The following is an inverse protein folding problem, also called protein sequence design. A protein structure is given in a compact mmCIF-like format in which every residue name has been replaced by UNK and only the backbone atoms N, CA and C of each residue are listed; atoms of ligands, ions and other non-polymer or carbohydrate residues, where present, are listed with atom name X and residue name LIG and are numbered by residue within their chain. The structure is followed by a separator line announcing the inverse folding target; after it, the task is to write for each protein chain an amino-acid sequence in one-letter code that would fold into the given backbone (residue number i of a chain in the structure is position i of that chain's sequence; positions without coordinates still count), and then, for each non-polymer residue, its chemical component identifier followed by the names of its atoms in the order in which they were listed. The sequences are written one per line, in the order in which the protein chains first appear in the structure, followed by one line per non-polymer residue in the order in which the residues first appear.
data_IF_766357340310
#
_entry.id   IF_766357340310
#
_cell.length_a   1.000
_cell.length_b   1.000
_cell.length_c   1.000
_cell.angle_alpha   90.00
_cell.angle_beta   90.00
_cell.angle_gamma   90.00
#
_symmetry.space_group_name_H-M   'P 1'
#
loop_
_entity.id
_entity.type
_entity.pdbx_description
1 polymer ?
#
# COMPACT_ATOMS: atom_id res chain seq x y z
N UNK A 1 30.86 -28.35 23.71
CA UNK A 1 30.51 -27.20 24.65
C UNK A 1 29.32 -26.34 23.74
N UNK A 2 27.93 -27.11 23.88
CA UNK A 2 26.78 -26.43 23.36
C UNK A 2 26.89 -24.91 23.89
N UNK A 3 26.42 -23.66 23.38
CA UNK A 3 26.94 -22.43 22.83
C UNK A 3 25.27 -22.29 23.60
N UNK A 4 24.72 -21.49 25.15
CA UNK A 4 24.03 -21.58 25.66
C UNK A 4 23.21 -20.01 24.92
N UNK A 5 22.52 -20.07 23.68
CA UNK A 5 22.35 -18.84 23.16
C UNK A 5 21.13 -18.13 24.24
N UNK A 6 21.37 -16.89 24.50
CA UNK A 6 20.03 -16.03 25.51
C UNK A 6 18.97 -15.72 24.27
N UNK A 7 17.52 -15.48 25.37
CA UNK A 7 16.53 -15.37 25.08
C UNK A 7 16.49 -15.01 24.10
N UNK A 8 17.04 -13.86 23.92
CA UNK A 8 16.92 -12.88 22.59
C UNK A 8 17.28 -13.45 21.24
N UNK A 9 18.49 -14.27 21.41
CA UNK A 9 18.42 -15.05 20.16
C UNK A 9 17.52 -16.32 19.44
N UNK A 10 17.36 -16.76 20.52
CA UNK A 10 16.66 -17.76 20.58
C UNK A 10 15.11 -16.99 19.82
N UNK A 11 14.67 -15.95 20.67
CA UNK A 11 13.35 -15.11 20.00
C UNK A 11 13.55 -14.92 18.14
N UNK A 12 14.58 -14.22 18.09
CA UNK A 12 15.20 -13.87 16.96
C UNK A 12 15.28 -14.95 15.69
N UNK A 13 15.87 -16.24 16.15
CA UNK A 13 15.94 -17.69 15.50
C UNK A 13 14.43 -17.81 15.25
N UNK A 14 13.58 -18.06 16.27
CA UNK A 14 12.06 -18.33 15.90
C UNK A 14 11.45 -17.71 14.82
N UNK A 15 11.25 -16.45 15.09
CA UNK A 15 10.96 -15.49 14.52
C UNK A 15 11.34 -15.54 12.59
N UNK A 16 12.53 -15.66 12.52
CA UNK A 16 13.06 -15.88 11.41
C UNK A 16 12.97 -17.21 10.59
N UNK A 17 12.60 -18.19 11.24
CA UNK A 17 12.31 -19.69 10.87
C UNK A 17 10.37 -19.22 10.66
N UNK A 18 10.12 -19.48 11.43
CA UNK A 18 8.21 -18.46 11.42
C UNK A 18 7.83 -17.69 10.12
N UNK A 19 8.97 -16.51 9.65
CA UNK A 19 8.97 -15.85 8.69
C UNK A 19 9.10 -16.51 7.33
N UNK A 20 10.22 -17.15 7.45
CA UNK A 20 10.55 -18.61 6.35
C UNK A 20 9.32 -19.29 5.69
N UNK A 21 8.60 -20.26 7.07
CA UNK A 21 7.32 -20.86 6.74
C UNK A 21 6.38 -19.84 6.25
N UNK A 22 6.06 -19.08 6.65
CA UNK A 22 5.14 -17.68 5.89
C UNK A 22 5.20 -17.63 4.63
N UNK A 23 6.56 -17.33 4.66
CA UNK A 23 6.73 -17.54 2.61
C UNK A 23 6.74 -18.46 1.86
N UNK A 24 6.80 -19.51 2.10
CA UNK A 24 6.58 -20.39 1.68
C UNK A 24 5.10 -21.14 2.05
N UNK A 25 4.09 -20.65 2.64
CA UNK A 25 2.83 -21.04 2.59
C UNK A 25 1.71 -21.20 1.65
N UNK A 26 1.70 -22.02 0.90
CA UNK A 26 0.57 -22.41 0.05
C UNK A 26 -0.91 -22.26 0.61
N UNK A 27 -1.16 -22.43 1.77
CA UNK A 27 -3.23 -22.80 2.98
C UNK A 27 -2.59 -22.30 3.69
N UNK A 28 -3.76 -21.91 4.36
CA UNK A 28 -3.98 -21.42 5.50
C UNK A 28 -3.90 -22.45 6.65
N UNK A 29 -3.73 -23.57 6.60
CA UNK A 29 -3.05 -24.94 7.56
C UNK A 29 -1.90 -24.30 7.86
N UNK A 30 -0.93 -24.05 6.67
CA UNK A 30 0.43 -23.65 6.84
C UNK A 30 0.77 -22.17 7.61
N UNK A 31 -0.20 -21.78 7.65
CA UNK A 31 -0.02 -20.33 8.16
C UNK A 31 -0.27 -20.56 9.81
N UNK A 32 -1.36 -22.00 10.28
CA UNK A 32 -1.80 -21.90 11.63
C UNK A 32 -1.00 -22.34 12.02
N UNK A 33 0.41 -23.48 11.35
CA UNK A 33 1.07 -24.31 11.74
C UNK A 33 2.29 -23.25 12.52
N UNK A 34 2.56 -22.42 11.66
CA UNK A 34 3.39 -21.22 12.15
C UNK A 34 3.13 -20.04 13.17
N UNK A 35 1.98 -20.33 13.53
CA UNK A 35 1.36 -19.62 14.74
C UNK A 35 1.29 -20.78 16.12
N UNK A 36 1.37 -21.71 15.81
CA UNK A 36 1.11 -23.06 16.48
C UNK A 36 2.70 -23.26 17.08
N UNK A 37 3.75 -22.74 15.89
CA UNK A 37 5.50 -22.88 16.67
C UNK A 37 5.83 -21.93 17.50
N UNK A 38 4.99 -20.65 17.14
CA UNK A 38 5.39 -19.43 18.22
C UNK A 38 4.58 -20.04 19.50
N UNK A 39 3.40 -20.56 19.31
CA UNK A 39 2.70 -21.03 20.89
C UNK A 39 3.17 -22.05 21.43
N UNK A 40 3.76 -23.03 20.64
CA UNK A 40 4.80 -24.08 21.32
C UNK A 40 6.50 -23.86 22.05
N UNK A 41 6.87 -22.27 21.35
CA UNK A 41 8.09 -21.73 22.37
C UNK A 41 8.03 -20.80 23.60
N UNK A 42 6.35 -21.05 23.89
CA UNK A 42 6.05 -20.13 25.14
C UNK A 42 5.00 -18.57 24.79
N UNK A 43 4.05 -18.18 24.60
CA UNK A 43 3.04 -17.51 24.84
C UNK A 43 3.24 -16.65 25.88
N UNK A 44 3.57 -15.31 25.74
CA UNK A 44 3.48 -14.22 25.05
C UNK A 44 4.93 -14.65 24.57
N UNK A 45 4.93 -14.29 23.60
CA UNK A 45 6.58 -14.37 22.96
C UNK A 45 6.81 -12.64 23.26
N UNK A 46 7.92 -12.85 23.88
CA UNK A 46 8.77 -11.13 24.04
C UNK A 46 10.09 -11.05 24.51
N UNK A 47 11.13 -10.04 23.93
CA UNK A 47 12.49 -9.77 23.96
C UNK A 47 12.54 -9.83 25.43
N UNK A 48 13.38 -10.33 25.95
CA UNK A 48 13.62 -9.59 27.51
C UNK A 48 14.89 -8.24 27.06
N UNK A 49 14.12 -7.28 27.91
CA UNK A 49 14.78 -5.28 27.45
C UNK A 49 15.37 -5.57 29.00
N UNK A 50 15.52 -6.26 29.92
CA UNK A 50 15.60 -5.51 30.97
C UNK A 50 17.07 -4.66 31.52
N UNK A 51 17.82 -5.33 31.00
CA UNK A 51 19.78 -4.75 30.65
C UNK A 51 19.36 -3.64 29.91
N UNK A 52 18.65 -3.38 28.58
CA UNK A 52 18.45 -2.65 28.40
C UNK A 52 17.73 -0.99 28.75
N UNK A 53 16.48 -1.97 29.63
CA UNK A 53 15.80 -0.55 30.62
C UNK A 53 16.77 0.03 31.89
N UNK A 54 17.51 -1.10 32.67
CA UNK A 54 18.60 -0.49 33.01
C UNK A 54 19.49 0.45 32.17
N UNK A 55 20.08 0.34 31.53
CA UNK A 55 21.34 1.21 30.66
C UNK A 55 20.71 2.40 30.63
N UNK A 56 19.09 2.37 29.93
CA UNK A 56 18.55 3.67 29.49
C UNK A 56 18.39 4.19 30.49
N UNK A 57 17.59 3.81 31.99
CA UNK A 57 17.73 4.83 33.23
C UNK A 57 18.76 5.14 33.80
N UNK A 58 20.06 4.46 33.77
CA UNK A 58 21.27 4.54 34.14
C UNK A 58 22.17 5.85 33.78
N UNK A 59 21.60 6.09 32.06
CA UNK A 59 21.89 7.14 31.29
C UNK A 59 21.38 8.42 31.47
N UNK A 60 19.69 7.86 31.88
CA UNK A 60 18.30 9.22 31.60
C UNK A 60 18.60 9.82 33.08
N UNK A 61 19.62 9.14 34.18
CA UNK A 61 19.51 9.91 34.73
C UNK A 61 20.73 10.77 35.34
N UNK A 62 21.74 10.65 34.51
CA UNK A 62 22.80 10.80 34.54
C UNK A 62 22.98 12.43 33.41
N UNK A 63 21.92 12.12 32.40
CA UNK A 63 21.86 13.10 31.81
C UNK A 63 20.58 14.22 32.47
N UNK A 64 20.05 13.89 33.51
CA UNK A 64 19.45 15.10 33.93
C UNK A 64 20.21 15.64 34.98
N UNK A 65 21.02 14.97 35.94
CA UNK A 65 22.07 15.19 36.89
C UNK A 65 23.47 16.49 35.81
N UNK A 66 23.36 15.78 34.69
CA UNK A 66 24.22 16.49 34.43
C UNK A 66 23.50 18.00 33.41
N UNK A 67 22.08 17.75 33.34
CA UNK A 67 21.60 18.58 32.68
C UNK A 67 21.27 20.07 33.81
N UNK A 68 20.95 19.54 35.37
CA UNK A 68 20.97 20.14 36.09
C UNK A 68 22.33 20.65 36.91
N UNK A 69 22.88 20.21 36.84
CA UNK A 69 24.73 21.12 37.08
C UNK A 69 24.90 22.38 36.10
N UNK A 70 24.44 21.72 34.90
CA UNK A 70 24.59 23.17 33.77
C UNK A 70 23.98 24.05 33.75
N UNK A 71 21.99 23.71 34.33
CA UNK A 71 21.41 24.99 34.67
C UNK A 71 21.93 25.54 36.05
N UNK A 72 22.47 24.70 36.89
CA UNK A 72 22.93 25.78 38.41
C UNK A 72 24.44 26.48 37.82
N UNK A 73 25.42 26.14 36.94
CA UNK A 73 26.82 26.52 36.58
C UNK A 73 26.55 27.44 35.32
N UNK A 74 25.34 27.67 34.84
CA UNK A 74 25.03 28.05 33.36
C UNK A 74 26.06 29.15 32.52
N UNK A 75 27.08 30.30 34.08
CA UNK A 75 27.98 31.02 32.44
C UNK A 75 29.30 30.67 32.81
N UNK A 76 29.42 29.08 33.84
CA UNK A 76 30.77 28.39 34.14
C UNK A 76 30.88 27.20 33.50
N UNK A 77 29.76 26.82 33.03
CA UNK A 77 29.76 25.60 32.55
C UNK A 77 30.47 25.27 31.39
N UNK A 78 31.90 24.14 31.54
CA UNK A 78 32.80 23.31 30.68
C UNK A 78 32.00 22.97 29.19
N UNK A 79 32.04 23.34 28.60
CA UNK A 79 31.43 22.97 27.34
C UNK A 79 31.88 21.11 26.90
N UNK A 80 32.84 20.20 27.64
CA UNK A 80 32.98 19.20 27.65
C UNK A 80 31.96 18.21 28.62
N UNK A 81 31.08 19.42 29.46
CA UNK A 81 29.87 18.26 30.48
C UNK A 81 28.61 18.51 29.58
N UNK A 82 29.17 19.69 28.54
CA UNK A 82 27.74 20.07 27.92
C UNK A 82 27.47 18.92 26.66
N UNK A 83 28.78 18.60 26.45
CA UNK A 83 29.04 17.53 25.12
C UNK A 83 28.53 16.34 25.78
N UNK A 84 28.74 15.65 26.86
CA UNK A 84 28.83 14.72 27.85
C UNK A 84 27.23 14.52 27.58
N UNK A 85 26.69 15.38 28.58
CA UNK A 85 25.04 15.07 28.93
C UNK A 85 24.29 14.76 26.90
N UNK A 86 24.71 15.88 26.23
CA UNK A 86 24.22 15.68 25.02
C UNK A 86 24.36 13.95 24.36
N UNK A 87 25.89 13.59 25.04
CA UNK A 87 26.22 11.97 24.07
C UNK A 87 25.06 11.00 25.14
N UNK A 88 24.80 10.93 26.68
CA UNK A 88 24.15 10.12 27.37
C UNK A 88 22.51 10.29 26.87
N UNK A 89 22.07 11.56 26.27
CA UNK A 89 21.12 11.95 26.39
C UNK A 89 20.39 11.37 24.77
N UNK A 90 21.35 10.82 23.47
CA UNK A 90 21.69 10.18 22.10
C UNK A 90 21.78 8.57 22.72
N UNK A 91 22.56 8.42 23.67
CA UNK A 91 22.69 6.94 23.91
C UNK A 91 21.13 6.50 25.03
N UNK A 92 20.97 7.16 25.42
CA UNK A 92 19.61 6.81 26.19
C UNK A 92 18.26 6.53 25.52
N UNK A 93 18.34 7.46 24.17
CA UNK A 93 17.15 7.32 22.95
C UNK A 93 17.51 6.09 21.99
N UNK A 94 18.50 5.91 21.71
CA UNK A 94 19.22 5.16 21.30
C UNK A 94 18.77 3.62 21.38
N UNK A 95 19.31 3.29 23.12
CA UNK A 95 18.88 2.36 23.58
C UNK A 95 16.70 1.80 23.85
N UNK A 96 16.33 3.12 24.09
CA UNK A 96 14.89 2.67 23.75
C UNK A 96 14.29 2.24 22.03
N UNK A 97 14.93 3.49 21.19
CA UNK A 97 14.75 2.48 20.07
C UNK A 97 15.53 1.37 19.50
N UNK A 98 16.15 0.81 19.99
CA UNK A 98 16.56 -0.57 19.95
C UNK A 98 15.42 -1.97 20.20
N UNK A 99 14.52 -1.61 21.75
CA UNK A 99 13.77 -2.13 22.43
C UNK A 99 12.76 -1.74 21.29
N UNK A 100 12.26 -0.44 20.89
CA UNK A 100 10.72 -0.88 19.80
C UNK A 100 10.99 -0.97 18.99
N UNK A 101 12.43 -1.51 18.24
CA UNK A 101 12.40 -1.96 17.11
C UNK A 101 12.76 -3.56 17.32
N UNK A 102 12.93 -3.78 18.12
CA UNK A 102 12.47 -5.56 18.31
C UNK A 102 11.44 -5.39 18.65
N UNK A 103 10.38 -5.27 19.23
CA UNK A 103 8.64 -5.07 19.27
C UNK A 103 8.38 -4.97 18.31
N UNK A 104 9.29 -4.23 17.33
CA UNK A 104 8.02 -4.24 15.93
C UNK A 104 8.40 -5.12 14.92
N UNK A 105 9.39 -6.02 15.15
CA UNK A 105 9.66 -7.19 14.73
C UNK A 105 8.67 -8.56 14.43
N UNK A 106 8.37 -8.51 15.49
CA UNK A 106 7.06 -9.61 16.43
C UNK A 106 5.69 -9.26 15.38
N UNK A 107 5.50 -7.78 15.18
CA UNK A 107 4.33 -7.33 14.94
C UNK A 107 3.92 -7.23 13.49
N UNK A 108 5.74 -6.94 12.59
CA UNK A 108 5.58 -7.26 11.35
C UNK A 108 5.57 -8.81 10.85
N UNK A 109 6.29 -9.96 11.89
CA UNK A 109 5.68 -11.11 11.52
C UNK A 109 3.71 -11.29 11.51
N UNK A 110 3.38 -10.60 12.51
CA UNK A 110 1.95 -11.22 12.61
C UNK A 110 1.15 -10.34 11.91
N UNK A 111 1.59 -9.02 11.06
CA UNK A 111 0.82 -8.81 10.28
C UNK A 111 1.67 -9.11 8.68
N UNK A 112 2.52 -9.67 8.68
CA UNK A 112 2.56 -10.55 7.66
C UNK A 112 1.74 -11.47 7.33
N UNK A 113 1.73 -12.64 8.34
CA UNK A 113 0.82 -13.88 8.79
C UNK A 113 -0.29 -13.17 8.28
N UNK A 114 -1.27 -12.51 8.64
CA UNK A 114 -2.27 -12.18 8.57
C UNK A 114 -2.54 -11.70 6.94
N UNK A 115 -1.60 -11.01 6.54
CA UNK A 115 -1.68 -10.57 4.53
C UNK A 115 -1.46 -11.28 3.95
N UNK A 116 -0.38 -12.52 4.32
CA UNK A 116 -0.76 -13.53 3.99
C UNK A 116 -2.03 -14.38 4.06
N UNK A 117 -2.75 -14.68 4.98
CA UNK A 117 -4.06 -15.48 5.03
C UNK A 117 -5.21 -14.39 4.20
N UNK A 118 -5.04 -13.18 4.37
CA UNK A 118 -6.02 -12.48 2.93
C UNK A 118 -5.11 -12.28 1.64
N UNK A 119 -4.43 -12.47 1.34
CA UNK A 119 -4.52 -13.01 -0.44
C UNK A 119 -4.74 -14.44 -0.60
N UNK A 120 -4.90 -15.37 0.54
CA UNK A 120 -4.79 -16.74 0.63
C UNK A 120 -6.78 -16.74 0.24
N UNK A 121 -7.43 -15.88 1.16
CA UNK A 121 -9.08 -15.99 0.79
C UNK A 121 -9.64 -15.51 -0.14
N UNK A 122 -8.66 -14.47 -0.52
CA UNK A 122 -9.40 -13.81 -1.94
C UNK A 122 -8.39 -14.22 -2.68
N UNK A 123 -7.93 -15.07 -2.93
CA UNK A 123 -6.90 -15.76 -4.68
C UNK A 123 -6.21 -15.07 -4.90
N UNK A 124 -5.73 -14.21 -4.15
CA UNK A 124 -4.68 -13.01 -4.63
C UNK A 124 -2.99 -13.46 -4.83
N UNK A 125 -2.89 -14.32 -6.06
CA UNK A 125 -1.61 -14.60 -6.36
C UNK A 125 -0.75 -13.15 -6.33
N UNK A 126 0.36 -13.33 -5.66
CA UNK A 126 1.99 -12.08 -5.91
C UNK A 126 2.15 -12.62 -7.09
N UNK A 127 2.81 -11.53 -8.14
CA UNK A 127 3.33 -11.71 -9.58
C UNK A 127 4.60 -10.65 -8.99
N UNK A 128 5.87 -11.48 -9.27
CA UNK A 128 7.27 -11.40 -8.97
C UNK A 128 7.81 -10.77 -10.61
N UNK A 129 7.66 -9.37 -10.62
CA UNK A 129 8.01 -8.26 -11.10
C UNK A 129 9.43 -7.29 -11.07
N UNK A 130 10.12 -7.00 -12.40
CA UNK A 130 10.57 -6.17 -12.30
C UNK A 130 10.52 -4.66 -12.19
N UNK A 131 10.25 -3.77 -10.90
CA UNK A 131 9.02 -2.91 -10.75
C UNK A 131 9.22 -1.75 -11.60
N UNK A 132 10.76 -1.22 -12.03
CA UNK A 132 10.85 -0.07 -13.26
C UNK A 132 10.43 -0.59 -14.80
N UNK A 133 10.98 -1.92 -14.78
CA UNK A 133 10.47 -2.47 -16.09
C UNK A 133 8.99 -2.70 -16.37
N UNK A 134 8.57 -3.00 -15.51
CA UNK A 134 6.79 -2.86 -16.00
C UNK A 134 5.99 -2.16 -15.51
N UNK A 135 6.40 -0.68 -14.65
CA UNK A 135 6.27 0.45 -14.95
C UNK A 135 6.06 0.75 -16.38
N UNK A 136 7.15 0.66 -16.83
CA UNK A 136 7.63 1.21 -17.81
C UNK A 136 6.47 0.03 -19.27
N UNK A 137 6.27 -0.95 -19.00
CA UNK A 137 5.64 -1.87 -20.13
C UNK A 137 4.32 -1.41 -20.29
N UNK A 138 3.36 -0.99 -19.00
CA UNK A 138 2.33 -0.75 -18.37
C UNK A 138 2.21 1.09 -19.10
N UNK A 139 3.24 2.08 -19.24
CA UNK A 139 3.31 2.81 -19.56
C UNK A 139 2.72 2.74 -20.91
N UNK A 140 3.08 1.91 -21.64
CA UNK A 140 2.91 2.29 -23.20
C UNK A 140 0.92 1.52 -23.88
N UNK A 141 0.76 0.87 -22.40
CA UNK A 141 -0.46 0.39 -22.70
C UNK A 141 -1.73 1.26 -21.77
N UNK A 142 -1.26 2.31 -20.92
CA UNK A 142 -2.09 2.85 -20.02
C UNK A 142 -1.61 3.86 -19.91
N UNK A 143 -2.01 5.77 -20.09
CA UNK A 143 -1.51 7.01 -19.60
C UNK A 143 -1.46 6.78 -18.60
N UNK A 144 -1.98 6.20 -17.04
CA UNK A 144 -2.31 6.24 -16.19
C UNK A 144 -0.38 6.00 -15.41
N UNK A 145 0.21 4.94 -16.30
CA UNK A 145 1.62 5.35 -15.49
C UNK A 145 2.52 5.92 -16.16
N UNK A 146 2.25 6.94 -16.84
CA UNK A 146 2.60 7.86 -17.99
C UNK A 146 3.30 8.99 -16.62
N UNK A 147 2.71 9.03 -15.20
CA UNK A 147 2.75 10.07 -13.95
C UNK A 147 4.00 10.01 -13.66
N UNK A 148 4.66 11.15 -13.04
CA UNK A 148 6.03 12.05 -12.65
C UNK A 148 6.71 11.83 -13.73
N UNK A 149 7.91 12.70 -12.73
CA UNK A 149 8.98 13.01 -14.16
C UNK A 149 10.02 12.76 -13.77
N UNK A 150 10.41 12.04 -12.79
CA UNK A 150 11.83 11.22 -12.38
C UNK A 150 12.03 9.74 -12.18
N UNK A 151 11.02 8.98 -11.54
CA UNK A 151 10.41 7.72 -10.87
C UNK A 151 9.65 7.42 -11.04
N UNK A 152 9.56 5.75 -11.55
CA UNK A 152 8.09 5.05 -11.69
C UNK A 152 8.41 3.55 -11.93
N UNK A 153 7.17 2.72 -10.36
CA UNK A 153 8.08 1.56 -9.92
C UNK A 153 6.41 1.25 -9.80
N UNK A 154 6.06 -0.25 -10.25
CA UNK A 154 5.46 -1.50 -9.64
C UNK A 154 6.18 -2.17 -8.18
N UNK A 155 5.54 -1.58 -7.37
CA UNK A 155 5.73 -2.02 -5.90
C UNK A 155 5.16 -3.26 -4.95
N UNK A 156 3.79 -3.39 -6.06
CA UNK A 156 3.25 -4.87 -5.56
C UNK A 156 2.92 -5.07 -6.83
N UNK A 157 2.48 -6.10 -7.22
CA UNK A 157 1.08 -7.10 -8.20
C UNK A 157 0.85 -7.97 -7.76
N UNK A 158 -0.32 -8.29 -7.92
CA UNK A 158 -1.57 -9.50 -7.86
C UNK A 158 -2.18 -9.84 -8.71
N UNK A 159 -2.08 -10.72 -9.17
CA UNK A 159 -3.00 -11.77 -10.33
C UNK A 159 -4.16 -12.32 -9.50
N UNK A 160 -5.10 -12.75 -9.75
CA UNK A 160 -6.72 -13.43 -9.48
C UNK A 160 -7.66 -13.28 -10.44
N UNK A 161 -9.25 -13.97 -10.43
CA UNK A 161 -9.91 -14.28 -11.10
C UNK A 161 -11.31 -13.69 -10.18
N UNK A 162 -11.96 -13.06 -11.23
CA UNK A 162 -13.66 -13.06 -10.57
C UNK A 162 -14.33 -13.91 -11.36
N UNK A 163 -15.40 -13.84 -10.53
CA UNK A 163 -16.37 -15.16 -10.83
C UNK A 163 -18.06 -13.66 -10.63
N UNK A 164 -18.48 -13.31 -11.68
CA UNK A 164 -19.55 -12.40 -11.33
C UNK A 164 -20.92 -13.04 -11.98
N UNK A 165 -21.84 -13.33 -11.81
CA UNK A 165 -23.03 -13.42 -12.26
C UNK A 165 -23.35 -13.37 -13.95
N UNK A 166 -22.56 -12.70 -14.29
CA UNK A 166 -22.62 -12.68 -15.86
C UNK A 166 -21.62 -13.27 -16.50
N UNK A 167 -20.49 -12.47 -15.84
CA UNK A 167 -18.59 -12.42 -16.45
C UNK A 167 -18.32 -12.89 -15.70
N UNK A 168 -17.22 -13.41 -15.83
CA UNK A 168 -15.98 -13.63 -15.45
C UNK A 168 -14.61 -13.24 -16.20
N UNK A 169 -13.23 -12.57 -15.38
CA UNK A 169 -12.09 -12.27 -15.55
C UNK A 169 -11.47 -12.34 -14.77
N UNK A 170 -10.01 -12.65 -15.76
CA UNK A 170 -8.74 -12.21 -14.82
C UNK A 170 -8.62 -11.16 -14.42
N UNK A 171 -7.71 -10.74 -13.41
CA UNK A 171 -7.47 -9.07 -13.20
C UNK A 171 -6.17 -9.03 -12.70
N UNK A 172 -5.73 -7.87 -13.02
CA UNK A 172 -4.07 -7.42 -11.80
C UNK A 172 -4.55 -6.47 -10.66
N UNK A 173 -3.89 -6.79 -9.90
CA UNK A 173 -3.94 -5.30 -8.59
C UNK A 173 -2.89 -4.79 -8.85
N UNK A 174 -2.48 -3.80 -8.89
CA UNK A 174 -1.40 -2.75 -8.75
C UNK A 174 -1.03 -2.10 -7.41
N UNK A 175 -0.07 -1.82 -7.39
CA UNK A 175 0.59 -0.83 -6.31
C UNK A 175 1.96 0.01 -7.07
N UNK A 176 1.41 1.06 -8.04
CA UNK A 176 2.36 2.00 -8.56
C UNK A 176 2.52 3.36 -7.48
N UNK A 177 4.40 3.46 -7.74
CA UNK A 177 5.00 4.49 -7.47
C UNK A 177 5.35 5.31 -8.29
N UNK A 178 5.35 6.74 -8.13
CA UNK A 178 5.90 7.16 -9.26
C UNK A 178 6.30 9.05 -8.29
N UNK A 179 7.53 9.41 -8.77
CA UNK A 179 8.23 10.58 -8.30
C UNK A 179 7.84 11.94 -9.14
N UNK A 180 7.60 12.80 -9.28
CA UNK A 180 7.87 14.14 -9.48
C UNK A 180 9.38 15.09 -8.68
N UNK A 181 9.96 15.35 -9.90
CA UNK A 181 11.41 16.17 -9.36
C UNK A 181 11.49 17.57 -10.16
N UNK A 182 11.13 18.21 -9.14
CA UNK A 182 10.74 19.57 -9.13
C UNK A 182 11.81 20.57 -8.63
N UNK A 183 12.52 22.03 -8.57
CA UNK A 183 13.75 22.51 -8.45
C UNK A 183 12.59 24.21 -7.76
N UNK A 184 12.77 24.48 -6.56
CA UNK A 184 12.66 25.65 -5.86
C UNK A 184 13.95 26.56 -5.25
N UNK A 185 13.38 27.51 -5.51
CA UNK A 185 14.47 28.64 -5.14
C UNK A 185 13.96 29.28 -3.52
N UNK A 186 15.24 29.03 -3.08
CA UNK A 186 14.98 29.53 -1.39
C UNK A 186 16.21 30.87 -1.08
N UNK A 187 15.59 31.57 -0.93
CA UNK A 187 16.44 32.57 -0.09
C UNK A 187 17.32 32.49 1.42
N UNK A 188 18.81 32.59 1.24
CA UNK A 188 19.15 32.18 2.51
C UNK A 188 18.96 33.97 3.66
N UNK A 189 19.43 33.60 4.76
CA UNK A 189 19.50 34.71 5.30
C UNK A 189 20.38 35.46 5.47
N UNK A 190 21.06 35.83 4.29
CA UNK A 190 21.71 36.30 3.63
C UNK A 190 21.75 37.57 2.19
N UNK A 191 20.18 36.91 1.72
CA UNK A 191 19.80 37.31 0.38
C UNK A 191 20.17 37.02 -0.43
N UNK A 192 20.50 35.74 -0.48
CA UNK A 192 21.26 34.86 -1.56
C UNK A 192 20.33 34.00 -2.11
N UNK A 193 20.16 33.57 -3.40
CA UNK A 193 19.65 32.59 -4.28
C UNK A 193 20.34 31.34 -3.82
N UNK A 194 19.82 30.18 -3.48
CA UNK A 194 20.06 29.19 -3.62
C UNK A 194 18.63 28.06 -4.25
N UNK A 195 18.68 27.26 -5.21
CA UNK A 195 18.32 25.82 -5.53
C UNK A 195 18.57 24.65 -4.68
N UNK A 196 17.02 24.07 -4.91
CA UNK A 196 16.67 22.87 -3.91
C UNK A 196 15.85 22.06 -4.78
N UNK A 197 16.61 20.71 -5.23
CA UNK A 197 16.11 19.94 -5.54
C UNK A 197 14.90 19.21 -4.86
N UNK A 198 14.12 19.15 -4.92
CA UNK A 198 12.66 18.46 -4.22
C UNK A 198 11.92 17.26 -4.98
N UNK A 199 11.86 15.94 -4.24
CA UNK A 199 11.28 15.22 -4.92
C UNK A 199 9.67 14.53 -4.25
N UNK A 200 8.86 14.84 -4.69
CA UNK A 200 7.70 14.90 -4.21
C UNK A 200 6.84 13.33 -5.06
N UNK A 201 6.85 12.59 -3.87
CA UNK A 201 6.66 10.90 -3.60
C UNK A 201 4.91 10.56 -3.75
N UNK A 202 4.63 9.90 -5.04
CA UNK A 202 3.25 9.41 -5.05
C UNK A 202 2.51 8.45 -5.10
N UNK A 203 1.73 7.56 -4.66
CA UNK A 203 1.12 6.19 -5.36
C UNK A 203 -0.46 6.28 -5.65
N UNK A 204 -0.19 5.32 -6.76
CA UNK A 204 -1.76 5.16 -7.21
C UNK A 204 -1.75 3.58 -6.97
N UNK A 205 -3.01 3.26 -7.13
CA UNK A 205 -3.74 1.52 -6.69
C UNK A 205 -4.62 1.01 -7.80
N UNK A 206 -4.71 -0.03 -8.47
CA UNK A 206 -5.33 -0.07 -9.03
C UNK A 206 -6.00 -1.18 -9.68
N UNK A 207 -6.45 -1.77 -10.39
CA UNK A 207 -7.09 -2.97 -11.60
C UNK A 207 -6.90 -2.46 -12.95
N UNK A 208 -5.88 -3.43 -13.62
CA UNK A 208 -6.11 -3.69 -14.77
C UNK A 208 -6.32 -5.20 -15.63
N UNK A 209 -7.44 -5.21 -16.33
CA UNK A 209 -8.00 -6.59 -17.07
C UNK A 209 -8.58 -6.43 -18.88
N UNK A 210 -8.36 -7.21 -19.43
CA UNK A 210 -8.99 -7.39 -20.50
C UNK A 210 -10.58 -7.03 -20.19
N UNK A 211 -10.73 -6.01 -20.88
CA UNK A 211 -12.11 -5.70 -21.09
C UNK A 211 -13.32 -5.66 -22.37
N UNK A 212 -12.67 -5.76 -23.71
CA UNK A 212 -13.20 -6.63 -24.60
C UNK A 212 -14.60 -5.95 -25.59
N UNK A 213 -15.26 -4.65 -24.84
CA UNK A 213 -16.53 -3.91 -24.94
C UNK A 213 -16.17 -2.53 -25.51
N UNK A 214 -14.83 -2.03 -25.28
CA UNK A 214 -14.36 -0.30 -25.69
C UNK A 214 -13.46 -0.27 -25.38
N UNK A 215 -12.54 0.91 -26.47
CA UNK A 215 -11.40 1.08 -26.98
C UNK A 215 -11.26 3.03 -26.77
N UNK A 216 -10.55 3.26 -26.57
CA UNK A 216 -9.86 4.69 -26.34
C UNK A 216 -11.18 5.33 -25.97
N UNK A 217 -11.54 5.44 -25.08
CA UNK A 217 -11.93 5.92 -24.38
C UNK A 217 -11.08 6.01 -22.52
N UNK A 218 -11.52 7.59 -21.73
CA UNK A 218 -10.78 8.08 -20.90
C UNK A 218 -11.73 8.68 -19.86
N UNK A 219 -12.57 8.09 -18.68
CA UNK A 219 -13.06 8.55 -17.60
C UNK A 219 -12.07 8.98 -16.59
N UNK A 220 -11.87 10.46 -16.38
CA UNK A 220 -10.66 11.13 -16.04
C UNK A 220 -10.98 11.96 -14.86
N UNK A 221 -10.91 11.85 -13.62
CA UNK A 221 -11.03 12.30 -12.29
C UNK A 221 -9.84 13.08 -11.72
N UNK A 222 -8.94 12.23 -11.47
CA UNK A 222 -7.42 12.75 -11.79
C UNK A 222 -6.62 12.94 -12.85
N UNK A 223 -6.19 14.20 -13.55
CA UNK A 223 -5.29 14.70 -14.35
C UNK A 223 -4.58 13.51 -15.07
N UNK A 224 -4.42 13.10 -16.04
CA UNK A 224 -3.77 11.92 -16.66
C UNK A 224 -2.64 12.84 -17.64
N UNK A 225 -1.68 12.85 -17.91
CA UNK A 225 -0.94 13.42 -19.34
C UNK A 225 -1.02 12.65 -20.31
N UNK A 226 -1.27 13.09 -21.73
CA UNK A 226 -0.91 12.22 -22.58
C UNK A 226 -2.24 11.76 -23.69
N UNK A 227 -3.29 11.96 -22.51
CA UNK A 227 -4.86 11.45 -23.08
C UNK A 227 -5.33 12.37 -24.12
N UNK A 228 -5.38 12.12 -25.33
CA UNK A 228 -6.21 12.82 -26.22
C UNK A 228 -6.97 12.42 -27.17
N UNK A 229 -7.94 13.47 -27.40
CA UNK A 229 -9.31 12.29 -27.99
C UNK A 229 -10.26 13.39 -28.31
N UNK A 230 -11.38 13.36 -28.77
CA UNK A 230 -13.24 14.01 -28.28
C UNK A 230 -13.22 14.12 -26.92
N UNK A 231 -13.77 15.21 -26.61
CA UNK A 231 -13.89 15.68 -25.06
C UNK A 231 -15.74 15.20 -24.99
N UNK A 232 -16.31 14.86 -24.75
CA UNK A 232 -17.74 14.55 -24.04
C UNK A 232 -18.55 14.84 -23.20
N UNK A 233 -19.68 15.16 -22.64
CA UNK A 233 -20.24 15.08 -21.64
C UNK A 233 -21.52 14.62 -21.86
N UNK A 234 -22.01 13.89 -21.28
CA UNK A 234 -23.38 13.03 -20.65
C UNK A 234 -24.31 14.25 -19.95
N UNK A 235 -25.70 14.05 -19.77
CA UNK A 235 -26.56 14.90 -19.59
C UNK A 235 -26.13 15.55 -18.07
N UNK A 236 -25.75 14.26 -17.26
CA UNK A 236 -25.64 14.30 -15.64
C UNK A 236 -24.47 15.28 -15.40
N UNK A 237 -25.20 16.69 -14.56
CA UNK A 237 -23.98 17.49 -14.36
C UNK A 237 -23.14 17.20 -13.19
N UNK A 238 -23.89 15.91 -11.84
CA UNK A 238 -22.92 15.32 -11.22
C UNK A 238 -21.72 14.26 -12.02
N UNK A 239 -22.12 14.34 -12.53
CA UNK A 239 -20.95 13.20 -13.32
C UNK A 239 -19.67 14.26 -13.95
N UNK A 240 -20.48 14.95 -14.28
CA UNK A 240 -19.66 15.92 -15.61
C UNK A 240 -19.03 17.05 -14.41
N UNK A 241 -19.01 17.08 -12.96
CA UNK A 241 -18.21 17.23 -11.89
C UNK A 241 -17.54 16.24 -11.43
N UNK A 242 -17.27 15.10 -11.67
CA UNK A 242 -16.84 14.06 -10.98
C UNK A 242 -15.40 13.47 -12.42
N UNK A 243 -15.84 13.51 -13.75
CA UNK A 243 -14.99 13.00 -14.54
C UNK A 243 -15.20 14.28 -15.71
N UNK A 244 -13.95 14.01 -16.48
CA UNK A 244 -13.77 14.31 -17.97
C UNK A 244 -14.13 13.59 -18.43
N UNK A 245 -14.45 13.16 -19.93
CA UNK A 245 -14.41 11.77 -20.79
C UNK A 245 -13.86 12.67 -22.06
N UNK A 246 -12.83 11.47 -22.17
CA UNK A 246 -12.23 11.62 -23.65
C UNK A 246 -12.02 10.49 -24.36
N UNK A 247 -12.34 10.54 -26.19
CA UNK A 247 -13.06 9.53 -26.38
C UNK A 247 -12.37 9.25 -27.89
N UNK A 248 -12.08 8.38 -28.75
CA UNK A 248 -12.12 8.27 -29.87
C UNK A 248 -13.11 8.90 -31.30
N UNK A 249 -14.39 8.70 -30.34
CA UNK A 249 -15.63 10.15 -30.91
C UNK A 249 -16.85 10.24 -30.05
N UNK A 250 -17.37 11.19 -30.36
CA UNK A 250 -18.55 11.41 -29.42
C UNK A 250 -19.46 10.34 -29.49
N UNK A 251 -19.84 9.85 -30.56
CA UNK A 251 -20.90 8.35 -30.73
C UNK A 251 -20.32 7.68 -29.44
N UNK A 252 -19.07 6.83 -30.05
CA UNK A 252 -18.82 6.08 -29.06
C UNK A 252 -18.77 6.16 -27.45
N UNK A 253 -18.71 7.48 -27.05
CA UNK A 253 -19.08 7.60 -25.71
C UNK A 253 -20.02 8.00 -25.19
N UNK A 254 -21.00 8.11 -26.17
CA UNK A 254 -22.40 8.28 -26.05
C UNK A 254 -23.08 6.62 -26.08
N UNK A 255 -22.64 5.91 -26.89
CA UNK A 255 -23.42 4.30 -26.34
C UNK A 255 -22.77 3.95 -25.40
N UNK A 256 -21.55 4.46 -25.04
CA UNK A 256 -21.02 3.39 -23.56
C UNK A 256 -21.50 3.99 -22.42
N UNK A 257 -21.25 5.54 -22.50
CA UNK A 257 -22.22 6.06 -20.97
C UNK A 257 -23.63 6.80 -21.26
N UNK A 258 -24.12 5.28 -21.54
CA UNK A 258 -25.78 5.14 -21.42
C UNK A 258 -26.14 5.48 -19.46
N UNK A 259 -27.25 6.38 -19.08
CA UNK A 259 -27.78 6.65 -17.84
C UNK A 259 -27.36 5.49 -16.78
N UNK A 260 -27.47 4.47 -17.59
CA UNK A 260 -26.80 3.45 -16.25
C UNK A 260 -25.51 3.39 -15.62
N UNK A 261 -24.79 3.23 -17.07
CA UNK A 261 -23.22 3.28 -16.23
C UNK A 261 -23.20 4.96 -16.10
N UNK A 262 -23.41 5.90 -16.87
CA UNK A 262 -23.32 7.19 -15.61
C UNK A 262 -23.47 7.28 -14.17
N UNK A 263 -24.35 6.56 -13.67
CA UNK A 263 -25.09 6.19 -12.16
C UNK A 263 -23.98 5.43 -11.94
N UNK A 264 -23.80 4.40 -12.36
CA UNK A 264 -22.84 3.41 -11.75
C UNK A 264 -21.59 4.21 -11.56
N UNK A 265 -21.23 4.93 -12.92
CA UNK A 265 -19.11 6.20 -11.92
C UNK A 265 -19.78 6.73 -11.49
N UNK A 266 -20.98 7.28 -11.07
CA UNK A 266 -21.12 8.52 -9.74
C UNK A 266 -20.99 7.64 -8.38
N UNK A 267 -21.89 6.63 -8.31
CA UNK A 267 -22.11 5.65 -7.09
C UNK A 267 -20.46 4.94 -6.89
N UNK A 268 -19.57 4.52 -7.75
CA UNK A 268 -17.90 4.17 -7.45
C UNK A 268 -17.17 5.50 -7.29
N UNK A 269 -17.62 6.49 -7.68
CA UNK A 269 -16.77 8.05 -7.09
C UNK A 269 -16.94 8.09 -5.71
N UNK A 270 -18.08 7.72 -5.11
CA UNK A 270 -18.35 8.18 -3.70
C UNK A 270 -18.15 6.93 -3.08
N UNK A 271 -17.09 5.57 -3.73
CA UNK A 271 -16.27 5.10 -2.59
C UNK A 271 -14.49 4.96 -2.66
N UNK A 272 -14.33 5.33 -3.79
CA UNK A 272 -12.66 5.65 -3.84
C UNK A 272 -12.57 6.83 -4.29
N UNK A 273 -11.81 7.65 -3.71
CA UNK A 273 -10.92 8.71 -4.10
C UNK A 273 -9.98 8.84 -5.59
N UNK A 274 -10.45 9.99 -6.57
CA UNK A 274 -9.55 10.41 -7.62
C UNK A 274 -9.60 9.19 -8.74
N UNK A 275 -10.94 8.37 -8.60
CA UNK A 275 -10.71 7.28 -9.29
C UNK A 275 -10.91 7.38 -11.25
N UNK A 276 -9.98 6.75 -11.97
CA UNK A 276 -10.15 7.21 -13.30
C UNK A 276 -10.43 5.64 -14.03
N UNK A 277 -11.12 5.67 -15.31
CA UNK A 277 -10.67 4.66 -15.96
C UNK A 277 -10.61 5.04 -17.16
N UNK A 278 -9.58 3.87 -17.83
CA UNK A 278 -8.84 3.99 -19.45
C UNK A 278 -9.10 2.88 -19.60
N UNK A 279 -9.42 3.08 -21.40
CA UNK A 279 -10.32 1.47 -21.82
C UNK A 279 -9.11 2.04 -23.09
N UNK A 280 -7.55 1.29 -22.98
CA UNK A 280 -6.87 1.60 -24.06
C UNK A 280 -7.40 0.66 -25.70
N UNK A 281 -6.54 1.03 -26.45
CA UNK A 281 -6.95 0.68 -28.12
C UNK A 281 -6.73 -0.76 -28.11
N UNK A 282 -6.44 -1.68 -27.08
CA UNK A 282 -6.40 -3.57 -26.98
C UNK A 282 -7.73 -3.94 -26.45
N UNK A 283 -8.97 -3.02 -26.20
CA UNK A 283 -9.98 -2.98 -25.27
C UNK A 283 -9.61 -3.40 -23.44
N UNK A 284 -8.39 -3.38 -23.38
CA UNK A 284 -7.96 -3.99 -21.74
C UNK A 284 -8.63 -2.72 -21.23
N UNK A 285 -9.16 -2.48 -19.96
CA UNK A 285 -9.65 -1.32 -18.70
C UNK A 285 -8.20 -1.39 -18.11
N UNK A 286 -7.79 -0.20 -17.63
CA UNK A 286 -7.18 0.22 -16.37
C UNK A 286 -7.80 1.19 -15.17
N UNK A 287 -8.62 0.66 -14.42
CA UNK A 287 -9.27 1.13 -13.11
C UNK A 287 -8.44 1.71 -12.11
N UNK A 288 -7.88 2.97 -11.79
CA UNK A 288 -7.16 3.73 -11.09
C UNK A 288 -7.66 4.33 -10.02
N UNK A 289 -7.04 4.59 -8.52
CA UNK A 289 -7.84 5.23 -7.70
C UNK A 289 -6.64 5.64 -6.48
N UNK A 290 -6.73 6.83 -5.80
CA UNK A 290 -5.65 6.76 -4.47
C UNK A 290 -5.65 5.89 -3.35
N UNK A 291 -7.14 5.35 -3.21
CA UNK A 291 -7.02 4.19 -1.86
C UNK A 291 -5.82 3.43 -1.89
N UNK A 292 -5.61 3.33 -0.75
CA UNK A 292 -4.06 2.51 -0.19
C UNK A 292 -4.79 1.37 0.67
N UNK A 293 -6.02 1.28 1.07
CA UNK A 293 -7.02 0.08 1.80
C UNK A 293 -7.79 -0.79 1.13
N UNK A 294 -7.14 -0.92 -0.01
CA UNK A 294 -8.44 -1.89 -1.22
C UNK A 294 -7.72 -3.37 -0.35
N UNK A 295 -6.60 -3.37 -0.37
CA UNK A 295 -6.08 -4.79 0.10
C UNK A 295 -5.31 -5.11 1.46
N UNK A 296 -6.45 -4.33 2.50
CA UNK A 296 -5.76 -4.09 3.67
C UNK A 296 -7.56 -4.37 4.88
N UNK A 297 -6.96 -4.80 5.47
CA UNK A 297 -7.78 -5.14 7.21
C UNK A 297 -6.53 -5.18 8.04
N UNK A 298 -7.49 -4.28 9.17
CA UNK A 298 -6.63 -4.76 10.66
C UNK A 298 -6.93 -6.23 11.47
N UNK A 299 -5.46 -6.27 11.41
CA UNK A 299 -5.69 -7.40 12.45
C UNK A 299 -5.96 -7.62 13.77
N UNK A 300 -6.64 -8.06 14.25
CA UNK A 300 -7.41 -8.26 15.58
C UNK A 300 -6.33 -8.74 17.13
N UNK A 301 -6.07 -9.94 16.87
CA UNK A 301 -5.04 -10.76 17.47
C UNK A 301 -3.78 -11.10 17.13
N UNK A 302 -2.72 -10.96 17.97
CA UNK A 302 -1.38 -11.30 17.73
C UNK A 302 -0.81 -12.53 18.42
N UNK A 303 0.73 -13.02 18.62
CA UNK A 303 1.14 -13.89 19.20
C UNK A 303 1.40 -13.61 20.94
N UNK A 304 0.51 -12.49 21.37
CA UNK A 304 0.30 -12.43 22.74
C UNK A 304 -0.84 -13.38 23.13
N UNK A 305 -2.36 -13.52 21.94
CA UNK A 305 -3.13 -14.39 21.86
C UNK A 305 -3.38 -15.34 21.03
N UNK A 306 -2.46 -16.60 20.89
CA UNK A 306 -1.96 -17.21 19.68
C UNK A 306 -3.19 -18.30 19.09
N UNK A 307 -4.22 -18.90 20.51
CA UNK A 307 -5.38 -19.12 20.20
C UNK A 307 -6.42 -18.19 19.30
N UNK A 308 -6.70 -17.04 19.87
CA UNK A 308 -7.34 -15.90 19.50
C UNK A 308 -6.88 -15.54 17.49
N UNK A 309 -5.75 -15.54 17.68
CA UNK A 309 -4.81 -15.19 15.95
C UNK A 309 -5.37 -16.37 15.21
N UNK A 310 -5.05 -17.73 16.11
CA UNK A 310 -5.53 -18.81 15.16
C UNK A 310 -7.04 -19.01 14.86
N UNK A 311 -8.01 -18.60 15.52
CA UNK A 311 -9.55 -18.63 14.80
C UNK A 311 -9.67 -17.53 13.96
N UNK A 312 -9.19 -16.53 14.22
CA UNK A 312 -8.97 -14.99 13.19
C UNK A 312 -8.34 -15.60 11.54
N UNK A 313 -7.47 -16.23 11.72
CA UNK A 313 -7.21 -16.75 10.53
C UNK A 313 -7.78 -17.96 9.88
N UNK A 314 -8.59 -18.99 10.67
CA UNK A 314 -9.62 -20.19 10.89
C UNK A 314 -10.65 -19.43 9.42
N UNK A 315 -10.95 -17.41 9.94
CA UNK A 315 -12.27 -17.22 9.36
C UNK A 315 -11.70 -16.48 7.99
N UNK A 316 -12.84 -16.63 6.87
CA UNK A 316 -12.80 -16.14 5.76
C UNK A 316 -12.62 -14.59 5.83
N UNK A 317 -11.49 -13.83 5.71
CA UNK A 317 -11.58 -12.61 5.58
C UNK A 317 -11.75 -11.98 4.18
N UNK A 318 -13.25 -11.36 3.99
CA UNK A 318 -13.57 -10.50 2.73
C UNK A 318 -12.93 -9.08 2.36
N UNK A 319 -12.23 -8.84 1.38
CA UNK A 319 -11.78 -7.29 1.29
C UNK A 319 -13.29 -7.03 0.82
N UNK A 320 -13.48 -5.60 1.22
CA UNK A 320 -14.68 -5.02 1.00
C UNK A 320 -14.48 -4.18 -0.03
N UNK A 321 -13.77 -3.43 -0.05
CA UNK A 321 -12.94 -1.92 -1.16
C UNK A 321 -12.89 -3.28 -2.61
N UNK A 322 -11.70 -4.32 -2.40
CA UNK A 322 -11.65 -4.49 -4.05
C UNK A 322 -12.89 -5.43 -3.97
N UNK A 323 -13.96 -6.01 -3.48
CA UNK A 323 -15.33 -6.81 -3.73
C UNK A 323 -16.34 -5.50 -4.72
N UNK A 324 -16.14 -4.39 -4.27
CA UNK A 324 -16.87 -3.35 -4.64
C UNK A 324 -16.36 -2.94 -5.87
N UNK A 325 -14.86 -2.65 -5.86
CA UNK A 325 -14.51 -2.39 -7.61
C UNK A 325 -14.72 -3.32 -8.92
N UNK A 326 -14.24 -4.97 -7.74
CA UNK A 326 -14.74 -5.70 -8.93
C UNK A 326 -15.84 -5.72 -9.62
N UNK A 327 -17.23 -5.83 -8.30
CA UNK A 327 -18.72 -5.68 -8.81
C UNK A 327 -19.15 -4.38 -9.53
N UNK A 328 -18.16 -2.91 -9.72
CA UNK A 328 -18.44 -1.93 -10.32
C UNK A 328 -18.11 -2.25 -11.72
N UNK A 329 -16.52 -2.91 -12.20
CA UNK A 329 -16.14 -3.80 -13.32
C UNK A 329 -17.46 -4.11 -13.92
N UNK A 330 -17.78 -5.67 -13.32
CA UNK A 330 -18.81 -6.35 -13.88
C UNK A 330 -20.08 -5.62 -14.02
N UNK A 331 -20.63 -4.55 -13.35
CA UNK A 331 -21.46 -4.04 -13.61
C UNK A 331 -21.13 -3.35 -15.18
N UNK A 332 -20.05 -2.56 -15.08
CA UNK A 332 -19.23 -2.17 -16.62
C UNK A 332 -19.96 -2.62 -18.11
N UNK A 333 -19.29 -4.41 -17.24
CA UNK A 333 -19.03 -5.06 -18.48
C UNK A 333 -20.61 -5.19 -19.01
N UNK A 334 -21.61 -5.52 -18.22
CA UNK A 334 -23.23 -6.12 -18.06
C UNK A 334 -23.79 -5.19 -19.07
N UNK A 335 -23.65 -3.99 -18.29
CA UNK A 335 -24.35 -2.86 -19.67
C UNK A 335 -23.68 -2.56 -20.64
N UNK A 336 -22.29 -3.17 -21.17
CA UNK A 336 -21.91 -2.72 -22.58
C UNK A 336 -21.81 -3.51 -23.28
N UNK A 337 -21.98 -4.99 -22.56
CA UNK A 337 -22.49 -6.08 -23.35
C UNK A 337 -24.00 -6.05 -24.43
N UNK A 338 -24.67 -5.64 -23.21
CA UNK A 338 -25.73 -5.16 -24.15
C UNK A 338 -25.77 -3.88 -25.00
N UNK A 339 -24.29 -3.30 -25.29
CA UNK A 339 -24.53 -1.96 -26.52
C UNK A 339 -23.96 -2.60 -27.51
N UNK A 340 -23.99 -3.95 -27.59
CA UNK A 340 -22.70 -4.45 -28.75
C UNK A 340 -23.79 -5.54 -29.57
N UNK A 341 -24.95 -6.51 -28.88
CA UNK A 341 -25.49 -7.11 -29.41
C UNK A 341 -26.14 -6.54 -30.79
N UNK A 342 -25.83 -6.60 -31.67
CA UNK A 342 -27.18 -6.02 -32.80
C UNK A 342 -28.27 -7.05 -32.54
N UNK A 343 -29.34 -6.81 -32.82
CA UNK A 343 -30.50 -6.91 -32.85
C UNK A 343 -30.50 -7.97 -34.38
N UNK A 344 -30.23 -9.38 -33.56
CA UNK A 344 -30.57 -10.64 -34.69
C UNK A 344 -32.08 -10.45 -34.72
N UNK A 345 -32.28 -10.64 -36.07
CA UNK A 345 -34.02 -10.36 -36.76
C UNK A 345 -34.63 -11.37 -36.54
#
# INVERSE_FOLDING_TARGET
MAEHKSNNQKVNALLAAVRTQVANAQTETDLIKAIEDVKAFGAPIKFNHLINYIIAAVLGCLSVLGFLYLYQNGKHANNLVTFATALLVMFSIGTLTLIYSKNKKIRTLEDYIFNRDLQLDNRLTPVAVSAEQHARELGFRFHEFNRGNYSREIRALYQASYQGKEYSFDYHFYHFHYVDKRTTMHTNSKGQWRTKTVYDHYDRYGLYLPFHFISNLALISKSISGVSGYNYKPASIQFNKIYKVIAESEIAAAKFLKPTVVLACEQIAQSFREVNFEFNEETELCMSFRDDDVLTLERKHGFDRPDEFIQEIKGVQILPKLQIALEHIHTLMTYSDNNFRKDNP
#
